data_IF_307783393548
#
_entry.id   IF_307783393548
#
_cell.length_a   1.000
_cell.length_b   1.000
_cell.length_c   1.000
_cell.angle_alpha   90.00
_cell.angle_beta   90.00
_cell.angle_gamma   90.00
#
_symmetry.space_group_name_H-M   'P 1'
#
loop_
_entity.id
_entity.type
_entity.pdbx_description
1 polymer ?
#
# COMPACT_ATOMS: atom_id res chain seq x y z
N UNK A 1 -19.44 32.23 34.93
CA UNK A 1 -18.09 31.85 34.82
C UNK A 1 -17.70 30.73 35.75
N UNK A 2 -18.22 29.33 35.29
CA UNK A 2 -17.79 28.55 36.12
C UNK A 2 -16.02 28.01 35.22
N UNK A 3 -15.23 28.40 35.98
CA UNK A 3 -13.69 27.74 35.65
C UNK A 3 -13.43 26.48 36.04
N UNK A 4 -13.41 25.57 35.17
CA UNK A 4 -13.13 24.30 35.43
C UNK A 4 -11.81 24.30 35.90
N UNK A 5 -11.33 24.51 37.08
CA UNK A 5 -9.90 24.34 37.28
C UNK A 5 -9.91 22.56 37.61
N UNK A 6 -9.27 22.33 36.41
CA UNK A 6 -8.31 21.11 35.81
C UNK A 6 -7.38 21.17 37.46
N UNK A 7 -8.06 19.80 38.52
CA UNK A 7 -7.69 19.31 39.61
C UNK A 7 -6.07 18.41 39.12
N UNK A 8 -4.97 18.71 39.23
CA UNK A 8 -3.86 18.22 39.19
C UNK A 8 -3.41 17.75 40.29
N UNK A 9 -4.05 16.35 41.10
CA UNK A 9 -3.88 15.80 42.40
C UNK A 9 -2.43 15.79 42.37
N UNK A 10 -1.20 15.64 43.31
CA UNK A 10 -0.20 15.39 43.84
C UNK A 10 -0.19 14.10 43.71
N UNK A 11 0.86 13.19 43.45
CA UNK A 11 1.09 12.06 43.65
C UNK A 11 2.01 11.60 44.90
N UNK A 12 0.77 11.92 46.26
CA UNK A 12 1.34 11.21 47.44
C UNK A 12 0.21 10.32 48.07
N UNK A 13 0.36 9.44 49.64
CA UNK A 13 0.38 8.82 49.52
C UNK A 13 -1.29 9.28 50.39
N UNK A 14 -1.58 10.31 50.36
CA UNK A 14 -2.73 10.98 50.96
C UNK A 14 -3.49 11.06 49.49
N UNK A 15 -3.16 11.12 48.11
CA UNK A 15 -4.10 11.46 46.92
C UNK A 15 -4.20 9.68 46.65
N UNK A 16 -3.21 9.08 46.87
CA UNK A 16 -3.58 7.39 46.64
C UNK A 16 -5.02 7.09 46.47
N UNK A 17 -5.77 7.41 47.09
CA UNK A 17 -7.25 6.41 47.11
C UNK A 17 -8.30 7.20 45.56
N UNK A 18 -7.98 8.33 46.03
CA UNK A 18 -8.49 9.65 45.11
C UNK A 18 -7.98 9.06 43.79
N UNK A 19 -6.37 9.08 43.44
CA UNK A 19 -5.99 8.33 42.52
C UNK A 19 -6.30 6.83 41.72
N UNK A 20 -6.05 6.41 42.53
CA UNK A 20 -6.86 4.44 42.24
C UNK A 20 -8.77 4.90 41.54
N UNK A 21 -9.10 5.75 42.31
CA UNK A 21 -10.88 5.63 42.07
C UNK A 21 -11.03 6.13 40.61
N UNK A 22 -9.94 7.05 40.64
CA UNK A 22 -9.95 8.15 38.98
C UNK A 22 -9.03 7.13 37.93
N UNK A 23 -8.40 6.17 38.40
CA UNK A 23 -7.74 5.48 37.35
C UNK A 23 -8.29 4.88 36.52
N UNK A 24 -8.05 4.62 35.07
CA UNK A 24 -7.91 3.50 34.09
C UNK A 24 -7.15 2.88 34.48
N UNK A 25 -7.97 1.63 34.51
CA UNK A 25 -7.09 0.19 34.23
C UNK A 25 -7.81 -0.64 33.59
N UNK A 26 -7.05 -1.93 32.86
CA UNK A 26 -7.20 -2.71 32.31
C UNK A 26 -5.92 -3.25 32.23
N UNK A 27 -5.83 -4.62 32.15
CA UNK A 27 -5.28 -5.84 30.97
C UNK A 27 -5.45 -6.16 29.80
N UNK A 28 -4.39 -6.19 29.34
CA UNK A 28 -4.54 -6.61 27.94
C UNK A 28 -3.58 -7.50 27.34
N UNK A 29 -4.04 -8.84 26.91
CA UNK A 29 -3.44 -10.06 26.33
C UNK A 29 -3.30 -10.25 24.66
N UNK A 30 -2.60 -10.40 24.08
CA UNK A 30 -2.77 -10.70 22.60
C UNK A 30 -1.71 -12.17 22.38
N UNK A 31 -2.13 -13.08 22.08
CA UNK A 31 -1.92 -14.29 21.80
C UNK A 31 -1.94 -14.77 20.12
N UNK A 32 -0.83 -14.31 19.61
CA UNK A 32 -1.26 -15.03 18.42
C UNK A 32 -0.68 -16.77 18.45
N UNK A 33 -1.58 -17.28 18.08
CA UNK A 33 -1.13 -18.93 17.94
C UNK A 33 -1.23 -19.45 16.33
N UNK A 34 0.21 -19.87 15.75
CA UNK A 34 -0.13 -20.58 14.42
C UNK A 34 0.97 -21.83 14.31
N UNK A 35 0.46 -22.45 13.42
CA UNK A 35 1.33 -23.57 13.06
C UNK A 35 1.38 -24.20 11.60
N UNK A 36 2.35 -24.27 10.82
CA UNK A 36 2.58 -25.00 9.70
C UNK A 36 2.49 -26.47 9.55
N UNK A 37 1.88 -27.35 9.03
CA UNK A 37 2.15 -28.90 8.44
C UNK A 37 2.33 -29.16 7.28
N UNK A 38 2.82 -30.12 6.86
CA UNK A 38 3.08 -30.67 5.15
C UNK A 38 1.95 -31.25 5.18
N UNK A 39 0.70 -31.40 4.68
CA UNK A 39 -0.16 -32.44 4.44
C UNK A 39 0.18 -33.27 3.16
N UNK A 40 -0.11 -34.56 2.84
CA UNK A 40 0.73 -35.17 2.01
C UNK A 40 2.41 -34.67 1.20
N UNK A 41 2.64 -34.32 2.05
CA UNK A 41 3.83 -33.75 1.30
C UNK A 41 4.04 -32.87 0.71
N UNK A 42 2.94 -31.97 -0.13
CA UNK A 42 2.73 -31.15 -1.20
C UNK A 42 1.92 -30.21 -0.59
N UNK A 43 0.98 -30.21 0.54
CA UNK A 43 -0.10 -29.03 0.77
C UNK A 43 0.55 -28.42 2.33
N UNK A 44 1.17 -26.89 1.82
CA UNK A 44 1.79 -26.38 3.52
C UNK A 44 0.02 -25.91 4.08
N UNK A 45 -0.51 -26.14 5.04
CA UNK A 45 -1.53 -26.14 5.54
C UNK A 45 -1.61 -25.28 6.89
N UNK A 46 -1.60 -23.92 6.96
CA UNK A 46 -1.12 -23.16 7.95
C UNK A 46 -2.81 -22.89 8.85
N UNK A 47 -2.76 -23.29 9.92
CA UNK A 47 -4.05 -23.17 11.11
C UNK A 47 -3.55 -21.95 11.54
N UNK A 48 -4.26 -20.82 12.07
CA UNK A 48 -4.03 -19.49 13.20
C UNK A 48 -5.18 -19.03 13.47
N UNK A 49 -4.67 -18.85 15.23
CA UNK A 49 -6.09 -18.12 15.58
C UNK A 49 -5.28 -17.02 16.04
N UNK A 50 -5.90 -15.38 16.56
CA UNK A 50 -5.61 -14.74 17.16
C UNK A 50 -6.21 -14.68 17.80
N UNK A 51 -5.99 -14.25 19.51
CA UNK A 51 -7.16 -14.33 20.74
C UNK A 51 -6.30 -12.96 21.26
N UNK A 52 -7.57 -11.65 21.16
CA UNK A 52 -7.22 -10.73 22.20
C UNK A 52 -8.26 -10.60 22.99
N UNK A 53 -7.59 -10.70 24.19
CA UNK A 53 -8.60 -10.76 25.28
C UNK A 53 -8.42 -9.41 26.75
N UNK A 54 -9.17 -8.17 26.44
CA UNK A 54 -8.80 -7.35 27.05
C UNK A 54 -9.60 -7.55 28.82
N UNK A 55 -9.04 -7.59 30.04
CA UNK A 55 -9.49 -7.60 31.38
C UNK A 55 -10.05 -6.30 31.51
N UNK A 56 -11.21 -5.80 32.52
CA UNK A 56 -11.71 -4.42 33.20
C UNK A 56 -12.14 -5.64 34.40
N UNK A 57 -12.01 -4.00 35.33
CA UNK A 57 -12.46 -4.13 36.99
C UNK A 57 -13.61 -3.40 37.35
N UNK A 58 -14.20 -2.91 36.31
CA UNK A 58 -15.45 -2.38 35.93
C UNK A 58 -15.93 -2.41 35.00
N UNK A 59 -17.53 -2.32 35.06
CA UNK A 59 -18.49 -2.34 33.89
C UNK A 59 -19.11 -1.03 33.68
N UNK A 60 -19.62 -0.58 32.48
CA UNK A 60 -20.77 0.49 32.42
C UNK A 60 -22.06 -0.51 32.08
N UNK A 61 -23.16 0.08 33.15
CA UNK A 61 -24.26 -0.11 33.04
C UNK A 61 -25.34 0.88 32.25
N UNK A 62 -25.76 0.81 31.13
CA UNK A 62 -27.14 1.64 30.28
C UNK A 62 -28.25 2.06 30.78
N UNK A 63 -28.61 3.38 30.61
CA UNK A 63 -30.45 3.31 30.39
C UNK A 63 -30.39 4.57 29.97
N UNK A 64 -32.08 4.43 29.75
CA UNK A 64 -32.23 5.93 28.78
C UNK A 64 -32.29 7.20 30.44
N UNK A 65 -32.06 8.57 29.74
CA UNK A 65 -31.97 9.49 30.44
C UNK A 65 -33.80 9.85 30.85
N UNK A 66 -33.89 10.70 31.63
CA UNK A 66 -35.28 10.80 32.43
C UNK A 66 -36.53 10.79 31.39
N UNK A 67 -35.64 11.57 30.01
CA UNK A 67 -37.01 11.74 29.04
C UNK A 67 -36.89 10.61 28.39
N UNK A 68 -36.39 9.76 28.15
CA UNK A 68 -36.47 8.38 27.42
C UNK A 68 -35.66 8.43 26.24
N UNK A 69 -34.93 9.36 25.83
CA UNK A 69 -34.76 10.07 24.30
C UNK A 69 -33.27 10.01 24.23
N UNK A 70 -32.56 9.97 25.21
CA UNK A 70 -30.80 9.51 25.14
C UNK A 70 -30.14 8.28 25.96
N UNK A 71 -29.25 7.59 25.54
CA UNK A 71 -29.15 6.37 26.23
C UNK A 71 -27.62 7.28 27.02
N UNK A 72 -27.68 6.83 28.28
CA UNK A 72 -26.66 7.70 29.41
C UNK A 72 -26.60 6.49 30.13
N UNK A 73 -24.75 6.39 30.65
CA UNK A 73 -24.39 5.51 31.85
C UNK A 73 -25.66 5.95 33.24
N UNK A 74 -26.18 4.61 33.34
CA UNK A 74 -26.80 4.95 34.83
C UNK A 74 -26.42 4.80 36.23
N UNK A 75 -24.87 3.79 35.91
CA UNK A 75 -23.73 3.05 37.17
C UNK A 75 -22.85 2.36 36.50
N UNK A 76 -22.31 2.66 37.10
CA UNK A 76 -20.76 2.17 36.85
C UNK A 76 -20.52 0.71 38.01
N UNK A 77 -20.75 -0.50 37.68
CA UNK A 77 -20.17 -1.72 37.91
C UNK A 77 -19.21 -1.90 38.82
N UNK A 78 -18.71 -2.06 39.76
CA UNK A 78 -16.83 -2.80 40.38
C UNK A 78 -16.81 -4.18 39.96
N UNK A 79 -17.20 -4.89 38.92
CA UNK A 79 -17.20 -6.18 38.70
C UNK A 79 -15.90 -6.50 37.80
N UNK A 80 -15.33 -7.82 37.82
CA UNK A 80 -14.91 -8.25 37.17
C UNK A 80 -14.95 -8.59 35.85
N UNK A 81 -14.94 -8.43 34.43
CA UNK A 81 -15.36 -8.54 33.32
C UNK A 81 -14.21 -8.38 32.27
N UNK A 82 -14.80 -9.41 31.19
CA UNK A 82 -13.45 -9.59 30.03
C UNK A 82 -14.37 -9.02 28.57
N UNK A 83 -13.33 -9.04 27.58
CA UNK A 83 -13.74 -8.66 26.27
C UNK A 83 -12.87 -10.16 25.59
N UNK A 84 -13.26 -11.04 25.35
CA UNK A 84 -12.42 -12.08 24.40
C UNK A 84 -12.57 -11.43 22.96
N UNK A 85 -11.78 -11.09 22.10
CA UNK A 85 -11.90 -11.10 20.73
C UNK A 85 -11.04 -11.84 19.86
N UNK A 86 -11.57 -13.18 19.32
CA UNK A 86 -10.92 -13.98 18.47
C UNK A 86 -11.09 -13.73 16.75
N UNK A 87 -10.07 -14.47 16.23
CA UNK A 87 -10.45 -14.69 14.72
C UNK A 87 -9.45 -16.45 14.19
N UNK A 88 -10.05 -16.73 13.50
CA UNK A 88 -9.53 -18.14 13.46
C UNK A 88 -9.48 -18.28 11.76
N UNK A 89 -8.12 -18.74 11.35
CA UNK A 89 -7.84 -18.63 9.86
C UNK A 89 -7.27 -20.14 9.50
N UNK A 90 -7.02 -20.21 8.26
CA UNK A 90 -6.48 -21.54 7.63
C UNK A 90 -5.91 -21.55 6.47
N UNK A 91 -4.90 -21.26 6.42
CA UNK A 91 -4.39 -21.18 4.57
C UNK A 91 -4.31 -22.55 4.19
N UNK A 92 -3.97 -23.08 2.96
CA UNK A 92 -3.28 -23.84 2.03
C UNK A 92 -2.67 -22.90 0.89
N UNK A 93 -1.32 -23.57 0.64
CA UNK A 93 -0.57 -23.47 -0.01
C UNK A 93 -0.12 -24.52 -0.59
N UNK A 94 0.44 -24.89 -2.34
CA UNK A 94 0.84 -26.04 -3.24
C UNK A 94 1.78 -25.16 -3.89
N UNK A 95 2.96 -26.05 -4.63
CA UNK A 95 3.45 -25.25 -5.97
C UNK A 95 3.59 -26.81 -6.78
N UNK A 96 3.36 -26.52 -8.34
CA UNK A 96 2.69 -27.33 -9.32
C UNK A 96 3.77 -26.85 -10.13
N UNK A 97 4.39 -27.74 -10.54
CA UNK A 97 5.30 -27.24 -11.44
C UNK A 97 5.13 -28.42 -12.81
N UNK A 98 4.84 -27.71 -13.68
CA UNK A 98 4.94 -28.04 -15.34
C UNK A 98 6.17 -27.57 -15.81
N UNK A 99 6.83 -28.31 -16.78
CA UNK A 99 7.77 -28.22 -18.01
C UNK A 99 7.54 -28.92 -18.95
N UNK A 100 7.32 -27.85 -20.39
CA UNK A 100 7.42 -28.02 -21.82
C UNK A 100 8.57 -28.13 -22.58
N UNK A 101 8.83 -29.35 -23.31
CA UNK A 101 10.12 -29.34 -23.86
C UNK A 101 9.81 -29.43 -25.29
N UNK A 102 10.39 -28.98 -26.11
CA UNK A 102 10.20 -28.29 -27.62
C UNK A 102 10.74 -29.85 -27.89
N UNK A 103 10.17 -31.01 -28.93
CA UNK A 103 10.08 -32.01 -29.50
C UNK A 103 11.29 -31.87 -30.85
N UNK A 104 11.20 -30.44 -31.42
CA UNK A 104 11.80 -30.98 -32.62
C UNK A 104 13.50 -29.80 -32.16
N UNK A 105 14.60 -30.35 -32.47
CA UNK A 105 16.00 -30.16 -32.19
C UNK A 105 16.57 -28.74 -32.63
N UNK A 106 15.55 -28.31 -33.86
CA UNK A 106 16.03 -27.06 -34.44
C UNK A 106 15.27 -26.19 -33.97
N UNK A 107 14.19 -26.44 -33.14
CA UNK A 107 13.68 -25.23 -32.48
C UNK A 107 14.41 -24.20 -31.50
N UNK A 108 14.03 -23.00 -31.87
CA UNK A 108 14.80 -21.89 -31.23
C UNK A 108 14.24 -21.78 -30.07
N UNK A 109 13.15 -22.27 -29.35
CA UNK A 109 12.57 -22.50 -27.84
C UNK A 109 13.10 -24.01 -27.97
N UNK A 110 13.73 -24.01 -26.65
CA UNK A 110 14.19 -25.47 -26.02
C UNK A 110 13.37 -25.97 -25.33
N UNK A 111 12.64 -25.00 -24.16
CA UNK A 111 11.21 -25.55 -23.14
C UNK A 111 11.00 -24.73 -22.79
N UNK A 112 9.61 -24.34 -22.19
CA UNK A 112 8.89 -23.54 -21.14
C UNK A 112 9.28 -24.21 -19.96
N UNK A 113 9.69 -23.62 -18.89
CA UNK A 113 9.10 -23.95 -17.19
C UNK A 113 8.45 -22.99 -16.78
N UNK A 114 7.33 -23.65 -16.01
CA UNK A 114 5.81 -22.76 -15.40
C UNK A 114 5.90 -23.45 -14.18
N UNK A 115 6.12 -22.87 -12.82
CA UNK A 115 5.59 -22.97 -11.52
C UNK A 115 4.49 -22.11 -10.95
N UNK A 116 3.49 -22.92 -10.47
CA UNK A 116 2.53 -22.59 -9.97
C UNK A 116 2.24 -22.76 -8.76
N UNK A 117 1.95 -21.39 -7.80
CA UNK A 117 1.95 -21.27 -6.67
C UNK A 117 0.54 -20.89 -5.98
N UNK A 118 -0.57 -21.83 -6.50
CA UNK A 118 -2.28 -21.84 -5.70
C UNK A 118 -2.06 -21.62 -3.85
N UNK A 119 -2.77 -20.42 -3.54
CA UNK A 119 -3.34 -20.40 -2.02
C UNK A 119 -4.20 -20.03 -1.85
N UNK A 120 -4.89 -20.87 -1.10
CA UNK A 120 -6.10 -20.51 -0.49
C UNK A 120 -6.21 -20.34 0.54
N UNK A 121 -7.15 -19.17 1.51
CA UNK A 121 -6.87 -18.84 2.84
C UNK A 121 -8.37 -18.50 3.36
N UNK A 122 -8.81 -19.34 4.52
CA UNK A 122 -10.03 -18.72 4.55
C UNK A 122 -9.88 -18.56 5.97
N UNK A 123 -10.72 -17.22 6.16
CA UNK A 123 -10.43 -16.24 7.72
C UNK A 123 -12.17 -16.39 8.22
N UNK A 124 -11.98 -16.35 9.89
CA UNK A 124 -13.53 -15.92 10.56
C UNK A 124 -13.17 -15.30 11.44
N UNK A 125 -13.61 -14.17 11.51
CA UNK A 125 -14.24 -13.27 12.91
C UNK A 125 -15.63 -13.62 13.45
N UNK A 126 -16.25 -13.82 14.38
CA UNK A 126 -17.68 -13.95 14.59
C UNK A 126 -17.61 -12.30 15.13
N UNK A 127 -19.05 -12.01 15.14
CA UNK A 127 -19.55 -10.83 15.68
C UNK A 127 -19.80 -10.78 16.61
N UNK A 128 -18.47 -9.82 17.49
CA UNK A 128 -18.77 -9.58 19.39
C UNK A 128 -19.49 -8.80 19.61
N UNK A 129 -20.56 -8.10 18.62
CA UNK A 129 -21.60 -7.28 18.95
C UNK A 129 -22.89 -8.18 19.64
N UNK A 130 -22.58 -9.87 19.19
CA UNK A 130 -23.84 -10.60 19.56
C UNK A 130 -23.84 -10.31 20.89
N UNK A 131 -25.57 -10.43 21.59
CA UNK A 131 -25.46 -10.35 22.86
C UNK A 131 -25.08 -10.94 23.97
N UNK A 132 -25.02 -12.35 23.47
CA UNK A 132 -24.26 -13.76 24.08
C UNK A 132 -22.79 -13.14 24.55
N UNK A 133 -21.82 -12.42 24.03
CA UNK A 133 -20.90 -11.99 24.47
C UNK A 133 -20.70 -11.05 25.65
N UNK A 134 -21.95 -10.55 25.63
CA UNK A 134 -22.50 -9.62 26.82
C UNK A 134 -21.24 -8.41 26.43
N UNK A 135 -21.02 -8.10 25.60
CA UNK A 135 -20.11 -6.83 26.14
C UNK A 135 -20.62 -5.40 25.41
N UNK A 136 -22.16 -5.51 24.43
CA UNK A 136 -23.26 -4.50 24.41
C UNK A 136 -24.05 -4.71 25.05
N UNK A 137 -24.74 -3.34 25.23
CA UNK A 137 -25.96 -3.38 26.54
C UNK A 137 -27.21 -2.52 25.13
N UNK A 138 -28.24 -2.85 25.12
CA UNK A 138 -29.23 -2.52 24.19
C UNK A 138 -30.03 -1.91 25.51
N UNK A 139 -30.15 -0.43 24.68
CA UNK A 139 -31.02 0.38 25.15
C UNK A 139 -32.35 0.54 24.64
N UNK A 140 -33.56 0.61 25.04
CA UNK A 140 -34.51 1.23 24.19
C UNK A 140 -34.85 2.81 24.91
N UNK A 141 -35.03 3.16 23.71
CA UNK A 141 -35.44 4.66 23.66
C UNK A 141 -36.80 5.36 22.92
N UNK A 142 -36.80 6.25 22.86
CA UNK A 142 -38.53 6.65 22.55
C UNK A 142 -37.87 8.32 20.90
N UNK A 143 -38.61 7.61 19.93
CA UNK A 143 -37.77 9.51 19.46
C UNK A 143 -39.06 10.07 19.56
N UNK A 144 -38.90 11.09 18.53
CA UNK A 144 -39.67 13.26 18.94
C UNK A 144 -40.49 12.47 19.03
N UNK A 145 -41.86 11.50 18.18
CA UNK A 145 -43.02 11.29 18.10
C UNK A 145 -43.16 9.72 19.64
N UNK A 146 -42.64 9.43 19.77
CA UNK A 146 -42.69 8.54 21.05
C UNK A 146 -42.16 7.41 20.31
N UNK A 147 -41.86 7.20 19.51
CA UNK A 147 -42.15 5.14 18.79
C UNK A 147 -40.61 5.07 19.27
N UNK A 148 -40.22 3.78 20.09
CA UNK A 148 -39.54 2.95 20.80
C UNK A 148 -38.58 2.66 19.36
N UNK A 149 -37.47 2.51 19.38
CA UNK A 149 -36.51 2.54 18.90
C UNK A 149 -34.92 2.10 19.86
N UNK A 150 -33.94 1.03 19.29
CA UNK A 150 -32.84 0.49 20.45
C UNK A 150 -31.45 1.53 19.57
N UNK A 151 -30.94 1.47 20.61
CA UNK A 151 -29.83 1.74 20.78
C UNK A 151 -28.68 1.30 21.01
N UNK A 152 -27.62 0.36 20.49
CA UNK A 152 -26.21 -0.58 21.45
C UNK A 152 -25.37 0.08 21.62
N UNK A 153 -24.86 0.04 22.79
CA UNK A 153 -23.86 0.79 23.34
C UNK A 153 -22.76 -0.19 23.87
N UNK A 154 -21.04 0.56 24.22
CA UNK A 154 -20.20 -0.72 24.15
C UNK A 154 -20.50 -0.58 26.07
N UNK A 155 -20.17 -1.06 26.46
CA UNK A 155 -20.36 -1.27 28.11
C UNK A 155 -18.82 -1.08 28.89
N UNK A 156 -18.05 -1.16 27.77
CA UNK A 156 -16.55 -0.31 28.11
C UNK A 156 -16.10 1.12 27.20
N UNK A 157 -17.39 1.73 26.92
CA UNK A 157 -17.18 3.23 26.71
C UNK A 157 -16.66 4.34 27.06
N UNK A 158 -14.88 4.67 26.38
CA UNK A 158 -13.71 5.07 27.46
C UNK A 158 -13.31 4.63 28.37
N UNK A 159 -13.13 3.12 28.35
CA UNK A 159 -11.78 2.79 29.19
C UNK A 159 -10.80 2.28 28.50
N UNK A 160 -9.60 2.30 28.96
CA UNK A 160 -7.88 2.85 28.30
C UNK A 160 -7.82 1.99 27.01
N UNK A 161 -8.49 0.19 27.16
CA UNK A 161 -8.41 -0.25 25.99
C UNK A 161 -9.59 0.06 25.01
N UNK A 162 -10.54 0.97 25.19
CA UNK A 162 -11.69 0.69 24.43
C UNK A 162 -12.80 -0.58 24.93
N UNK A 163 -13.56 -0.58 23.59
CA UNK A 163 -14.77 -1.74 23.74
C UNK A 163 -14.31 -2.49 22.75
N UNK A 164 -15.16 -3.76 22.62
CA UNK A 164 -15.00 -4.44 21.40
C UNK A 164 -15.51 -4.33 20.49
N UNK A 165 -14.96 -4.81 18.85
CA UNK A 165 -15.59 -4.88 17.71
C UNK A 165 -16.59 -5.37 17.54
N UNK A 166 -17.81 -4.82 16.41
CA UNK A 166 -18.66 -5.42 15.99
C UNK A 166 -18.60 -5.98 14.28
N UNK A 167 -19.33 -6.72 13.76
CA UNK A 167 -20.02 -7.59 12.69
C UNK A 167 -18.94 -8.82 12.53
N UNK A 168 -19.12 -9.38 11.65
CA UNK A 168 -18.51 -10.62 10.92
C UNK A 168 -17.84 -10.63 9.87
N UNK A 169 -16.63 -11.35 10.22
CA UNK A 169 -15.59 -11.45 9.31
C UNK A 169 -15.42 -12.85 8.26
N UNK A 170 -16.18 -13.64 7.25
CA UNK A 170 -16.41 -14.32 6.99
C UNK A 170 -15.62 -14.67 5.13
N UNK A 171 -14.55 -14.94 4.62
CA UNK A 171 -13.95 -14.54 3.76
C UNK A 171 -13.32 -15.69 3.37
N UNK A 172 -13.28 -15.84 2.04
CA UNK A 172 -11.96 -16.92 1.75
C UNK A 172 -11.32 -16.33 -0.02
N UNK A 173 -10.11 -16.47 0.91
CA UNK A 173 -9.23 -15.53 -0.65
C UNK A 173 -8.39 -16.61 -1.19
N UNK A 174 -8.47 -16.38 -2.32
CA UNK A 174 -7.73 -17.15 -3.72
C UNK A 174 -6.63 -16.20 -4.50
N UNK A 175 -5.36 -16.88 -4.27
CA UNK A 175 -4.20 -16.43 -5.15
C UNK A 175 -3.84 -17.18 -6.08
N UNK A 176 -3.44 -17.19 -6.78
CA UNK A 176 -2.48 -17.74 -7.91
C UNK A 176 -1.45 -17.30 -8.51
N UNK A 177 -0.14 -17.49 -7.95
CA UNK A 177 1.13 -17.07 -8.45
C UNK A 177 1.82 -17.64 -9.65
N UNK A 178 2.21 -17.10 -10.72
CA UNK A 178 2.52 -17.71 -11.64
C UNK A 178 4.30 -17.58 -11.85
N UNK A 179 5.49 -18.16 -11.97
CA UNK A 179 6.47 -17.45 -12.37
C UNK A 179 6.82 -18.69 -13.66
N UNK A 180 7.20 -17.77 -15.03
CA UNK A 180 6.88 -18.55 -16.20
C UNK A 180 8.50 -18.25 -16.78
N UNK A 181 9.53 -19.24 -17.08
CA UNK A 181 10.86 -18.89 -17.77
C UNK A 181 10.77 -19.92 -18.96
N UNK A 182 11.50 -19.16 -20.00
CA UNK A 182 11.62 -19.77 -21.34
C UNK A 182 13.83 -20.10 -21.95
N UNK A 183 13.60 -21.27 -22.26
CA UNK A 183 15.13 -21.61 -22.59
C UNK A 183 15.00 -21.69 -23.87
N UNK A 184 16.03 -20.80 -24.84
CA UNK A 184 16.23 -20.70 -25.96
C UNK A 184 17.55 -20.78 -26.31
N UNK A 185 17.66 -21.36 -28.16
CA UNK A 185 19.20 -21.63 -28.02
C UNK A 185 19.76 -20.43 -28.73
N UNK A 186 20.85 -20.61 -27.72
CA UNK A 186 22.05 -19.09 -28.37
C UNK A 186 22.08 -19.14 -29.81
N UNK A 187 21.92 -18.25 -30.52
CA UNK A 187 22.79 -17.46 -31.42
C UNK A 187 23.73 -18.12 -32.26
N UNK A 188 25.14 -17.70 -31.35
CA UNK A 188 26.01 -17.78 -31.70
C UNK A 188 27.66 -18.49 -30.38
N UNK A 189 26.53 -19.45 -29.86
CA UNK A 189 26.83 -19.78 -28.87
C UNK A 189 26.65 -21.05 -28.50
N UNK A 190 27.27 -22.56 -28.36
CA UNK A 190 25.90 -24.04 -28.39
C UNK A 190 25.24 -24.00 -27.25
N UNK A 191 25.63 -22.65 -25.75
CA UNK A 191 25.35 -22.81 -25.03
C UNK A 191 23.54 -21.78 -24.88
N UNK A 192 22.24 -23.14 -24.61
CA UNK A 192 21.31 -22.02 -24.66
C UNK A 192 21.18 -20.98 -23.71
N UNK A 193 20.26 -20.06 -23.51
CA UNK A 193 20.07 -19.31 -23.04
C UNK A 193 18.54 -19.22 -22.14
N UNK A 194 18.52 -18.71 -21.13
CA UNK A 194 17.05 -18.49 -19.69
C UNK A 194 16.72 -17.37 -20.09
N UNK A 195 15.20 -17.09 -20.14
CA UNK A 195 14.72 -15.77 -20.59
C UNK A 195 13.64 -15.86 -19.57
N UNK A 196 13.49 -15.37 -18.77
CA UNK A 196 12.40 -14.61 -17.79
C UNK A 196 11.20 -14.57 -18.40
N UNK A 197 10.07 -15.13 -18.68
CA UNK A 197 8.88 -14.67 -19.23
C UNK A 197 8.11 -13.51 -18.61
N UNK A 198 7.64 -14.07 -17.29
CA UNK A 198 7.25 -13.19 -16.03
C UNK A 198 8.10 -14.01 -14.82
N UNK A 199 8.30 -13.16 -14.18
CA UNK A 199 9.25 -13.34 -12.85
C UNK A 199 8.22 -13.47 -11.97
N UNK A 200 7.28 -13.15 -11.49
CA UNK A 200 6.28 -13.00 -11.10
C UNK A 200 4.47 -12.56 -12.03
N UNK A 201 3.28 -13.45 -11.77
CA UNK A 201 2.29 -13.34 -12.33
C UNK A 201 1.32 -13.81 -11.18
N UNK A 202 0.69 -12.90 -10.71
CA UNK A 202 -0.13 -13.27 -9.42
C UNK A 202 -1.50 -12.54 -9.79
N UNK A 203 -2.51 -13.32 -9.86
CA UNK A 203 -3.70 -13.22 -9.56
C UNK A 203 -4.26 -13.34 -8.32
N UNK A 204 -5.79 -12.44 -8.02
CA UNK A 204 -6.18 -12.36 -6.31
C UNK A 204 -7.24 -12.17 -6.70
N UNK A 205 -8.19 -12.83 -5.67
CA UNK A 205 -9.57 -12.43 -5.42
C UNK A 205 -9.75 -12.87 -4.01
N UNK A 206 -11.27 -12.99 -3.31
CA UNK A 206 -11.47 -13.15 -2.55
C UNK A 206 -13.24 -13.28 -2.42
N UNK A 207 -14.09 -14.27 -1.38
CA UNK A 207 -15.21 -14.46 -1.13
C UNK A 207 -15.53 -13.96 0.10
N UNK A 208 -16.64 -12.83 0.05
CA UNK A 208 -17.03 -12.58 1.68
C UNK A 208 -18.63 -12.83 1.69
N UNK A 209 -18.21 -14.01 2.22
CA UNK A 209 -19.55 -14.73 2.92
C UNK A 209 -20.71 -14.07 3.66
N UNK A 210 -20.68 -13.13 4.58
CA UNK A 210 -20.81 -12.52 5.34
C UNK A 210 -21.55 -11.22 4.62
N UNK A 211 -21.49 -10.73 3.14
CA UNK A 211 -21.96 -9.70 2.77
C UNK A 211 -23.07 -10.15 2.00
N UNK A 212 -24.17 -9.26 2.34
CA UNK A 212 -25.53 -9.46 1.22
C UNK A 212 -25.54 -9.35 -0.44
N UNK A 213 -24.78 -8.62 -0.54
CA UNK A 213 -24.08 -8.41 -1.83
C UNK A 213 -22.98 -8.38 -2.55
N UNK A 214 -22.66 -7.97 -3.91
CA UNK A 214 -21.26 -8.53 -3.74
C UNK A 214 -19.92 -8.81 -3.13
N UNK A 215 -20.39 -10.59 -2.93
CA UNK A 215 -19.75 -11.62 -2.38
C UNK A 215 -18.69 -11.77 -3.20
N UNK A 216 -18.28 -11.86 -4.26
CA UNK A 216 -16.57 -12.23 -4.89
C UNK A 216 -15.99 -10.45 -5.30
N UNK A 217 -15.08 -10.76 -4.15
CA UNK A 217 -14.00 -9.46 -4.26
C UNK A 217 -13.84 -9.46 -5.98
N UNK A 218 -13.30 -7.69 -6.20
CA UNK A 218 -12.62 -7.63 -7.50
C UNK A 218 -11.22 -8.29 -7.41
N UNK A 219 -10.55 -8.96 -8.88
CA UNK A 219 -9.32 -9.54 -9.24
C UNK A 219 -8.38 -8.40 -9.61
N UNK A 220 -7.88 -8.71 -8.67
CA UNK A 220 -6.30 -8.43 -8.74
C UNK A 220 -5.42 -8.69 -9.69
N UNK A 221 -4.78 -8.38 -10.58
CA UNK A 221 -3.52 -8.56 -11.30
C UNK A 221 -2.53 -7.75 -11.39
N UNK A 222 -1.58 -8.91 -10.85
CA UNK A 222 -0.16 -8.29 -11.09
C UNK A 222 0.99 -8.77 -11.26
N UNK A 223 1.83 -8.60 -12.66
CA UNK A 223 2.67 -9.14 -13.09
C UNK A 223 4.19 -8.58 -13.32
N UNK A 224 5.40 -9.16 -13.20
CA UNK A 224 6.90 -8.38 -13.13
C UNK A 224 7.44 -9.07 -14.27
N UNK A 225 8.30 -8.72 -15.36
CA UNK A 225 8.98 -9.25 -15.93
C UNK A 225 9.87 -8.50 -16.34
N UNK A 226 11.30 -9.17 -16.84
CA UNK A 226 12.98 -8.66 -16.71
C UNK A 226 12.77 -8.76 -18.38
N UNK A 227 12.66 -8.18 -19.04
CA UNK A 227 13.16 -8.29 -20.66
C UNK A 227 14.41 -7.58 -21.20
N UNK A 228 15.37 -8.50 -22.37
CA UNK A 228 16.21 -7.95 -22.78
C UNK A 228 17.24 -7.84 -22.25
N UNK A 229 17.61 -9.53 -21.57
CA UNK A 229 18.68 -9.67 -20.31
C UNK A 229 18.63 -8.73 -19.61
N UNK A 230 17.62 -8.57 -18.38
CA UNK A 230 17.28 -7.45 -17.45
C UNK A 230 17.29 -5.94 -17.60
N UNK A 231 17.91 -5.39 -19.11
CA UNK A 231 17.69 -4.48 -19.03
C UNK A 231 16.25 -3.28 -19.32
N UNK A 232 15.33 -4.13 -19.64
CA UNK A 232 13.73 -3.33 -18.90
C UNK A 232 13.35 -4.29 -18.17
N UNK A 233 12.93 -3.92 -17.30
CA UNK A 233 11.86 -4.06 -16.08
C UNK A 233 10.42 -3.81 -16.49
N UNK A 234 9.56 -4.30 -16.48
CA UNK A 234 8.54 -4.24 -16.98
C UNK A 234 6.95 -4.47 -15.73
N UNK A 235 6.33 -4.11 -15.30
CA UNK A 235 5.78 -4.25 -13.90
C UNK A 235 4.45 -3.80 -14.61
N UNK A 236 2.91 -4.45 -14.05
CA UNK A 236 1.60 -4.61 -14.85
C UNK A 236 0.91 -4.62 -13.62
N UNK A 237 0.26 -3.82 -13.50
CA UNK A 237 -1.26 -4.16 -12.11
C UNK A 237 -2.84 -3.38 -12.77
N UNK A 238 -3.38 -4.22 -12.42
CA UNK A 238 -4.80 -4.21 -13.07
C UNK A 238 -6.08 -4.56 -11.61
N UNK A 239 -6.96 -4.25 -11.85
CA UNK A 239 -8.21 -4.19 -11.02
C UNK A 239 -9.15 -4.43 -11.87
N UNK A 240 -9.93 -5.79 -12.15
CA UNK A 240 -11.21 -6.32 -12.68
C UNK A 240 -12.03 -6.30 -11.61
N UNK A 241 -13.24 -5.69 -11.94
CA UNK A 241 -14.54 -6.19 -11.45
C UNK A 241 -15.53 -6.94 -11.56
N UNK A 242 -15.77 -7.92 -11.24
CA UNK A 242 -16.50 -9.30 -11.62
C UNK A 242 -17.87 -8.86 -12.12
N UNK A 243 -18.46 -7.73 -11.39
CA UNK A 243 -19.88 -7.25 -11.61
C UNK A 243 -20.26 -6.51 -13.21
N UNK A 244 -21.58 -6.94 -13.44
CA UNK A 244 -22.66 -6.06 -14.45
C UNK A 244 -22.10 -4.38 -13.90
N UNK A 245 -21.84 -3.39 -15.12
CA UNK A 245 -22.43 -2.13 -14.72
C UNK A 245 -23.18 -1.97 -15.64
N UNK A 246 -24.24 -0.72 -15.34
CA UNK A 246 -25.66 -0.62 -16.67
C UNK A 246 -25.42 0.85 -16.61
N UNK A 247 -25.89 1.83 -17.13
CA UNK A 247 -26.35 2.94 -17.55
C UNK A 247 -27.86 3.08 -17.32
N UNK A 248 -27.97 3.73 -16.04
CA UNK A 248 -29.79 4.05 -16.23
C UNK A 248 -30.05 5.78 -16.08
N UNK A 249 -30.83 5.92 -16.30
CA UNK A 249 -31.43 7.16 -15.85
C UNK A 249 -31.27 7.25 -15.11
N UNK A 250 -30.70 8.82 -13.96
CA UNK A 250 -31.66 9.17 -12.71
C UNK A 250 -32.90 9.93 -13.09
N UNK A 251 -33.93 9.36 -11.92
CA UNK A 251 -34.88 9.30 -12.21
C UNK A 251 -35.18 11.11 -11.09
N UNK A 252 -33.96 11.40 -10.36
CA UNK A 252 -33.65 12.87 -10.01
C UNK A 252 -33.68 13.56 -11.05
N UNK A 253 -35.05 14.20 -11.40
CA UNK A 253 -34.72 15.56 -11.92
C UNK A 253 -34.83 16.63 -11.56
N UNK A 254 -32.82 16.93 -11.75
CA UNK A 254 -32.43 18.19 -11.41
C UNK A 254 -33.35 19.16 -12.56
N UNK A 255 -33.72 20.57 -12.30
CA UNK A 255 -34.32 20.82 -12.98
C UNK A 255 -33.75 21.51 -14.17
N UNK A 256 -32.62 22.19 -14.00
CA UNK A 256 -31.63 22.76 -15.13
C UNK A 256 -30.99 21.81 -15.54
N UNK A 257 -30.97 20.72 -15.60
CA UNK A 257 -29.38 19.57 -16.39
C UNK A 257 -30.35 18.61 -17.23
N UNK A 258 -31.91 17.98 -17.57
CA UNK A 258 -32.04 17.65 -18.13
C UNK A 258 -31.37 16.26 -17.75
N UNK A 259 -31.94 14.79 -18.21
CA UNK A 259 -32.27 13.83 -17.88
C UNK A 259 -30.26 12.88 -17.97
N UNK A 260 -29.97 13.20 -16.53
CA UNK A 260 -28.37 12.53 -16.37
C UNK A 260 -28.32 10.69 -16.13
N UNK A 261 -27.75 10.41 -17.09
CA UNK A 261 -26.96 8.71 -17.15
C UNK A 261 -26.14 8.83 -16.26
N UNK A 262 -26.34 7.35 -15.18
CA UNK A 262 -25.80 6.90 -14.23
C UNK A 262 -25.04 5.72 -14.04
N UNK A 263 -23.92 5.27 -13.84
CA UNK A 263 -23.46 4.04 -13.99
C UNK A 263 -23.78 3.28 -12.86
N UNK A 264 -24.73 2.56 -12.85
CA UNK A 264 -24.93 1.88 -11.50
C UNK A 264 -24.19 0.61 -11.51
N UNK A 265 -23.46 -0.33 -10.62
CA UNK A 265 -22.90 -1.58 -10.27
C UNK A 265 -24.32 -2.55 -9.73
N UNK A 266 -24.25 -3.67 -10.68
CA UNK A 266 -25.47 -4.42 -9.89
C UNK A 266 -24.87 -5.77 -9.87
N UNK A 267 -25.23 -6.38 -8.56
CA UNK A 267 -24.97 -7.66 -7.56
C UNK A 267 -25.27 -8.59 -8.70
N UNK A 268 -25.02 -8.92 -9.93
CA UNK A 268 -24.73 -9.65 -11.27
C UNK A 268 -23.65 -9.80 -11.69
N UNK A 269 -23.26 -11.11 -12.22
CA UNK A 269 -21.81 -11.35 -12.90
C UNK A 269 -21.68 -10.51 -14.12
N UNK A 270 -20.81 -10.32 -14.35
CA UNK A 270 -20.93 -9.12 -15.56
C UNK A 270 -20.87 -10.65 -16.81
N UNK A 271 -20.10 -11.61 -16.80
CA UNK A 271 -20.50 -12.79 -17.40
C UNK A 271 -21.63 -13.13 -17.72
N UNK A 272 -22.21 -13.48 -16.85
CA UNK A 272 -24.22 -13.81 -17.38
C UNK A 272 -24.87 -12.62 -17.83
N UNK A 273 -24.48 -11.74 -18.31
CA UNK A 273 -25.10 -10.86 -18.74
C UNK A 273 -24.67 -10.35 -20.42
N UNK A 274 -22.81 -10.95 -20.66
CA UNK A 274 -22.49 -10.78 -21.70
C UNK A 274 -21.78 -9.72 -22.05
N UNK A 275 -21.22 -9.09 -20.78
CA UNK A 275 -20.42 -8.26 -20.43
C UNK A 275 -18.92 -8.61 -20.18
N UNK A 276 -18.56 -10.00 -20.94
CA UNK A 276 -17.33 -10.66 -20.71
C UNK A 276 -16.86 -11.18 -18.98
N UNK A 277 -15.66 -11.10 -19.18
CA UNK A 277 -15.40 -11.28 -17.74
C UNK A 277 -15.51 -10.55 -16.67
N UNK A 278 -15.92 -9.24 -16.86
CA UNK A 278 -15.60 -8.31 -15.78
C UNK A 278 -15.29 -7.10 -16.58
N UNK A 279 -14.90 -5.87 -15.58
CA UNK A 279 -14.43 -4.72 -16.47
C UNK A 279 -13.58 -4.18 -15.67
N UNK A 280 -12.86 -3.84 -16.49
CA UNK A 280 -10.73 -3.20 -15.61
C UNK A 280 -11.66 -2.20 -15.67
N UNK A 281 -11.21 -1.56 -13.75
CA UNK A 281 -11.60 -0.71 -12.98
C UNK A 281 -10.42 0.10 -13.02
N UNK A 282 -9.09 -0.30 -13.04
CA UNK A 282 -7.81 -0.02 -13.03
C UNK A 282 -6.63 -0.79 -13.02
N UNK A 283 -6.03 -0.28 -14.36
CA UNK A 283 -4.34 -0.77 -14.86
C UNK A 283 -3.42 0.44 -14.63
N UNK A 284 -2.21 -0.53 -14.51
CA UNK A 284 -1.03 0.37 -14.48
C UNK A 284 0.02 -0.65 -15.16
N UNK A 285 1.12 -0.08 -16.11
CA UNK A 285 1.92 -0.23 -16.82
C UNK A 285 3.01 0.47 -16.70
N UNK A 286 4.28 0.05 -16.16
CA UNK A 286 5.48 0.77 -15.67
C UNK A 286 6.47 -0.27 -16.70
N UNK A 287 7.24 0.72 -17.28
CA UNK A 287 8.42 0.34 -18.20
C UNK A 287 9.35 0.93 -17.76
N UNK A 288 10.73 0.18 -17.03
CA UNK A 288 11.82 0.91 -16.74
C UNK A 288 13.15 0.35 -17.54
N UNK A 289 14.11 1.09 -17.68
CA UNK A 289 15.69 0.65 -18.52
C UNK A 289 16.32 1.76 -17.94
N UNK A 290 17.65 1.33 -17.78
CA UNK A 290 18.99 1.69 -17.83
C UNK A 290 19.94 1.67 -19.08
N UNK A 291 20.02 2.37 -19.68
CA UNK A 291 20.82 2.53 -21.25
C UNK A 291 22.23 2.48 -21.17
N UNK A 292 22.62 2.20 -19.90
CA UNK A 292 24.00 2.12 -19.27
C UNK A 292 23.85 0.80 -18.92
N UNK A 293 24.69 -0.32 -19.07
CA UNK A 293 24.70 -1.40 -18.31
C UNK A 293 26.08 -1.12 -17.41
N UNK A 294 26.69 -0.59 -17.65
CA UNK A 294 28.09 -0.25 -16.61
C UNK A 294 27.84 1.06 -15.55
N UNK A 295 26.81 1.41 -15.84
CA UNK A 295 25.71 2.69 -14.63
C UNK A 295 25.37 2.06 -13.53
N UNK A 296 24.41 0.89 -14.12
CA UNK A 296 23.99 -0.04 -13.62
C UNK A 296 24.40 -0.95 -12.35
N UNK A 297 25.20 -1.51 -12.99
CA UNK A 297 26.50 -2.07 -11.66
C UNK A 297 27.10 -1.62 -10.80
N UNK A 298 27.55 -0.18 -11.39
CA UNK A 298 27.74 0.34 -10.28
C UNK A 298 27.15 1.03 -9.27
N UNK A 299 25.78 1.91 -9.75
CA UNK A 299 24.61 2.12 -8.84
C UNK A 299 24.38 0.79 -7.56
N UNK A 300 24.18 -0.37 -8.46
CA UNK A 300 24.12 -1.72 -7.00
C UNK A 300 24.99 -1.64 -6.15
N UNK A 301 26.44 -2.01 -7.01
CA UNK A 301 27.65 -1.70 -6.18
C UNK A 301 27.97 -0.45 -4.97
N UNK A 302 27.58 0.99 -5.32
CA UNK A 302 27.20 1.75 -4.56
C UNK A 302 26.22 1.91 -3.24
N UNK A 303 25.33 1.47 -3.67
CA UNK A 303 24.11 1.82 -2.70
C UNK A 303 24.51 0.21 -1.76
N UNK A 304 24.88 -1.12 -2.16
CA UNK A 304 25.58 -2.06 -1.34
C UNK A 304 26.40 -1.81 -0.43
N UNK A 305 27.77 -0.65 -0.48
CA UNK A 305 28.55 -0.36 -0.02
C UNK A 305 28.06 0.81 0.74
N UNK A 306 27.00 1.41 0.97
CA UNK A 306 26.77 2.08 1.91
C UNK A 306 25.82 1.82 2.81
N UNK A 307 24.80 0.55 2.17
CA UNK A 307 24.00 -0.76 3.71
C UNK A 307 25.03 -1.16 4.38
N UNK A 308 26.55 -1.49 3.87
CA UNK A 308 27.01 -2.13 4.70
C UNK A 308 28.49 -1.33 5.56
N UNK A 309 28.61 0.33 5.59
CA UNK A 309 29.07 1.00 5.78
C UNK A 309 28.98 1.22 7.57
N UNK A 310 29.78 1.78 8.15
CA UNK A 310 29.48 1.83 9.30
C UNK A 310 28.62 3.05 10.02
N UNK A 311 27.66 3.71 8.86
CA UNK A 311 27.09 5.15 9.17
C UNK A 311 25.88 4.60 9.86
N UNK A 312 25.42 5.98 11.31
CA UNK A 312 24.25 5.54 11.20
C UNK A 312 22.92 5.20 10.76
N UNK A 313 21.70 4.48 10.96
CA UNK A 313 20.80 4.66 10.00
C UNK A 313 19.92 5.42 9.72
N UNK A 314 20.25 6.73 10.25
CA UNK A 314 19.66 7.61 9.36
C UNK A 314 20.52 8.46 8.35
N UNK A 315 21.83 8.68 8.61
CA UNK A 315 22.80 8.51 7.90
C UNK A 315 22.80 8.19 6.14
N UNK A 316 22.61 6.35 6.63
CA UNK A 316 22.54 5.65 5.60
C UNK A 316 21.10 6.02 5.07
N UNK A 317 19.80 5.84 5.52
CA UNK A 317 19.12 6.44 5.07
C UNK A 317 19.08 7.59 4.11
N UNK A 318 19.37 8.79 4.46
CA UNK A 318 19.78 9.71 3.71
C UNK A 318 20.46 9.76 2.53
N UNK A 319 21.67 8.75 2.50
CA UNK A 319 22.82 8.67 1.64
C UNK A 319 21.93 7.77 0.26
N UNK A 320 21.16 6.34 1.21
CA UNK A 320 20.39 5.61 0.39
C UNK A 320 19.29 6.52 -1.13
N UNK A 321 18.38 7.41 -0.10
CA UNK A 321 17.95 8.32 -0.76
C UNK A 321 18.53 9.14 -1.70
N UNK A 322 19.59 9.61 -1.11
CA UNK A 322 20.66 10.63 -2.19
C UNK A 322 21.56 9.62 -2.71
N UNK A 323 21.58 8.58 -3.46
CA UNK A 323 22.43 8.06 -3.71
C UNK A 323 23.64 8.41 -5.00
N UNK A 324 22.82 8.89 -5.47
CA UNK A 324 23.55 10.17 -6.85
C UNK A 324 24.18 11.48 -6.26
N UNK A 325 24.27 11.31 -4.93
CA UNK A 325 25.19 12.36 -4.64
C UNK A 325 26.92 12.06 -4.47
N UNK A 326 26.94 10.59 -4.60
CA UNK A 326 28.13 9.99 -4.19
C UNK A 326 28.72 9.60 -6.12
N UNK A 327 28.95 10.95 -6.50
CA UNK A 327 29.77 11.11 -7.97
C UNK A 327 30.76 10.16 -8.59
N UNK A 328 30.28 9.38 -8.99
CA UNK A 328 31.30 8.26 -9.63
C UNK A 328 31.92 8.51 -11.18
N UNK A 329 32.70 9.40 -11.06
CA UNK A 329 33.30 10.30 -12.39
C UNK A 329 33.86 9.17 -13.22
N UNK A 330 33.97 7.65 -12.85
CA UNK A 330 34.29 6.96 -14.08
C UNK A 330 34.00 6.34 -14.74
N UNK A 331 32.19 6.79 -14.79
CA UNK A 331 31.13 6.85 -15.59
C UNK A 331 30.92 7.71 -16.21
N UNK A 332 31.26 7.33 -17.95
CA UNK A 332 30.62 8.24 -18.57
C UNK A 332 29.08 9.01 -19.31
N UNK A 333 28.56 8.32 -18.55
CA UNK A 333 27.05 8.59 -19.21
C UNK A 333 26.16 7.66 -18.32
N UNK A 334 24.83 8.02 -17.94
CA UNK A 334 24.32 6.79 -17.39
C UNK A 334 22.65 7.87 -17.69
N UNK A 335 21.59 6.60 -18.49
CA UNK A 335 20.07 7.45 -18.61
C UNK A 335 19.68 6.43 -18.18
N UNK A 336 18.50 6.68 -17.30
CA UNK A 336 17.27 5.44 -16.83
C UNK A 336 15.88 6.61 -17.06
N UNK A 337 15.46 5.70 -17.54
CA UNK A 337 14.03 5.91 -18.05
C UNK A 337 12.82 5.27 -17.40
N UNK A 338 11.92 5.69 -16.93
CA UNK A 338 10.45 5.52 -16.71
C UNK A 338 9.34 5.61 -17.46
N UNK A 339 8.93 4.80 -18.10
CA UNK A 339 7.53 5.55 -18.51
C UNK A 339 6.37 4.34 -17.75
N UNK A 340 5.41 5.47 -17.23
CA UNK A 340 4.27 4.54 -16.67
C UNK A 340 3.36 5.45 -17.63
N UNK A 341 2.10 4.51 -17.88
CA UNK A 341 0.70 4.05 -17.99
C UNK A 341 -0.35 3.85 -16.77
N UNK A 342 -0.82 5.19 -17.12
CA UNK A 342 -1.94 4.49 -15.87
C UNK A 342 -3.63 4.59 -16.31
N UNK A 343 -3.85 3.97 -16.39
CA UNK A 343 -5.86 3.83 -16.36
C UNK A 343 -6.64 3.51 -15.00
N UNK A 344 -7.53 4.52 -14.70
CA UNK A 344 -8.40 4.48 -13.58
C UNK A 344 -9.87 4.96 -14.08
N UNK A 345 -10.77 4.07 -13.98
CA UNK A 345 -12.16 4.36 -13.72
C UNK A 345 -13.08 4.96 -12.40
N UNK A 346 -13.54 6.12 -12.62
CA UNK A 346 -14.47 6.66 -11.24
C UNK A 346 -15.37 7.40 -11.67
N UNK A 347 -16.52 7.38 -10.57
CA UNK A 347 -17.96 8.14 -10.84
C UNK A 347 -17.75 9.22 -10.62
N UNK A 348 -18.21 10.38 -11.02
CA UNK A 348 -17.97 12.11 -10.74
C UNK A 348 -19.66 11.95 -10.07
N UNK A 349 -19.40 12.89 -9.33
CA UNK A 349 -20.42 13.67 -8.30
C UNK A 349 -22.01 13.65 -8.74
N UNK A 350 -21.99 13.49 -9.87
CA UNK A 350 -23.43 13.60 -10.53
C UNK A 350 -23.87 11.93 -11.16
N UNK A 351 -22.76 10.96 -10.58
CA UNK A 351 -23.30 9.71 -11.16
C UNK A 351 -22.31 9.33 -12.29
N UNK A 352 -21.68 10.25 -13.62
CA UNK A 352 -21.39 10.08 -14.28
C UNK A 352 -20.12 9.40 -14.41
N UNK A 353 -19.96 8.13 -15.23
CA UNK A 353 -18.45 7.20 -15.27
C UNK A 353 -17.35 8.32 -15.90
N UNK A 354 -15.95 8.58 -14.98
CA UNK A 354 -15.03 9.06 -15.98
C UNK A 354 -13.91 7.95 -16.05
N UNK A 355 -13.64 8.15 -17.27
CA UNK A 355 -12.09 7.28 -17.07
C UNK A 355 -10.96 8.09 -17.88
N UNK A 356 -9.89 8.17 -16.78
CA UNK A 356 -8.98 8.91 -16.96
C UNK A 356 -7.63 7.76 -17.12
N UNK A 357 -6.84 8.18 -18.52
CA UNK A 357 -5.65 7.72 -18.72
C UNK A 357 -4.45 8.80 -18.19
N UNK A 358 -3.52 8.27 -17.58
CA UNK A 358 -2.42 9.38 -17.43
C UNK A 358 -0.91 8.77 -18.15
N UNK A 359 -0.47 9.30 -18.87
CA UNK A 359 0.93 8.79 -19.66
C UNK A 359 2.06 9.60 -19.37
N UNK A 360 3.33 9.27 -18.60
CA UNK A 360 4.58 10.11 -17.80
C UNK A 360 5.84 9.61 -18.67
N UNK A 361 6.60 10.02 -19.04
CA UNK A 361 8.06 9.58 -19.53
C UNK A 361 8.69 10.39 -18.42
N UNK A 362 9.37 9.63 -17.08
CA UNK A 362 10.22 10.28 -16.55
C UNK A 362 11.70 9.86 -17.33
N UNK A 363 12.44 10.63 -17.19
CA UNK A 363 14.18 10.34 -17.56
C UNK A 363 15.12 11.30 -16.36
N UNK A 364 15.99 10.50 -15.95
CA UNK A 364 17.11 10.69 -15.27
C UNK A 364 18.55 10.24 -15.71
N UNK A 365 19.42 11.44 -15.56
CA UNK A 365 20.83 11.06 -15.73
C UNK A 365 21.67 11.25 -15.36
N UNK A 366 23.09 11.10 -15.52
CA UNK A 366 24.38 11.40 -15.14
C UNK A 366 25.30 11.34 -16.17
N UNK A 367 26.06 12.96 -16.54
CA UNK A 367 27.42 12.81 -17.62
C UNK A 367 28.03 13.77 -17.34
N UNK A 368 29.12 12.54 -17.55
CA UNK A 368 30.39 12.91 -17.35
C UNK A 368 31.25 13.97 -18.48
N UNK A 369 31.10 15.36 -18.41
CA UNK A 369 31.72 15.82 -20.00
C UNK A 369 33.05 15.71 -19.49
N UNK A 370 33.61 15.77 -18.76
CA UNK A 370 35.52 15.65 -18.50
C UNK A 370 35.64 14.91 -17.31
N UNK A 371 36.96 13.89 -16.92
CA UNK A 371 37.57 13.65 -15.80
C UNK A 371 37.02 14.50 -14.59
N UNK A 372 36.27 15.97 -14.50
CA UNK A 372 36.15 17.11 -13.48
C UNK A 372 35.06 17.82 -13.45
N UNK A 373 34.15 17.24 -14.74
CA UNK A 373 32.59 17.86 -14.94
C UNK A 373 31.69 16.73 -14.81
N UNK A 374 30.67 16.55 -14.21
CA UNK A 374 29.61 15.97 -14.28
C UNK A 374 28.53 16.69 -14.35
N UNK A 375 27.09 16.52 -14.94
CA UNK A 375 26.36 17.01 -15.37
C UNK A 375 25.04 15.95 -14.50
N UNK A 376 24.16 16.16 -13.65
CA UNK A 376 23.06 15.25 -13.04
C UNK A 376 22.00 15.86 -13.74
N UNK A 377 21.09 15.35 -14.31
CA UNK A 377 19.55 15.75 -14.81
C UNK A 377 18.61 14.88 -14.84
N UNK A 378 17.41 15.59 -14.33
CA UNK A 378 15.92 14.49 -14.11
C UNK A 378 14.72 15.32 -14.48
N UNK A 379 14.17 15.03 -15.41
CA UNK A 379 12.88 15.60 -16.36
C UNK A 379 11.92 14.61 -16.17
N UNK A 380 10.75 15.22 -16.93
CA UNK A 380 10.22 14.14 -17.51
C UNK A 380 8.94 15.05 -18.61
N UNK A 381 8.08 13.93 -19.18
CA UNK A 381 7.20 14.40 -20.26
C UNK A 381 6.07 13.81 -19.52
N UNK A 382 4.74 14.87 -19.79
CA UNK A 382 3.23 14.51 -19.40
C UNK A 382 2.11 14.43 -20.87
N UNK A 383 2.45 13.03 -21.05
CA UNK A 383 1.98 12.96 -22.66
C UNK A 383 0.20 13.49 -22.62
N UNK A 384 -0.54 13.75 -21.67
CA UNK A 384 -1.94 13.74 -21.35
C UNK A 384 -1.63 15.72 -21.60
N UNK A 385 -1.04 16.47 -21.20
CA UNK A 385 -0.87 17.85 -21.16
C UNK A 385 0.02 18.09 -22.05
N UNK A 386 0.87 17.00 -22.84
CA UNK A 386 1.52 17.60 -24.30
C UNK A 386 2.71 18.58 -23.34
N UNK A 387 3.49 18.59 -22.23
CA UNK A 387 4.36 19.68 -21.34
C UNK A 387 5.41 18.69 -20.86
N UNK A 388 6.66 19.41 -20.71
CA UNK A 388 7.55 18.83 -20.15
C UNK A 388 7.18 19.47 -18.52
N UNK A 389 7.64 18.52 -17.50
CA UNK A 389 7.51 18.32 -16.43
C UNK A 389 8.51 18.64 -15.90
N UNK A 390 8.44 19.29 -14.33
CA UNK A 390 9.83 20.14 -13.52
C UNK A 390 11.20 19.30 -13.86
N UNK A 391 12.06 19.93 -14.33
CA UNK A 391 13.63 19.74 -14.90
C UNK A 391 14.31 20.72 -14.27
N UNK A 392 15.21 18.96 -13.73
CA UNK A 392 16.14 19.97 -12.40
C UNK A 392 17.72 19.54 -13.58
N UNK A 393 18.48 20.58 -13.49
CA UNK A 393 19.93 19.92 -13.36
C UNK A 393 20.90 20.41 -12.06
N UNK A 394 21.70 19.25 -11.89
CA UNK A 394 22.66 19.22 -11.12
C UNK A 394 24.53 19.28 -11.76
N UNK A 395 25.23 20.60 -11.66
CA UNK A 395 26.01 20.55 -12.55
C UNK A 395 27.36 21.11 -11.63
N UNK A 396 28.15 19.52 -11.17
CA UNK A 396 29.19 19.93 -10.31
C UNK A 396 30.25 19.62 -11.41
N UNK A 397 31.75 20.13 -10.47
CA UNK A 397 33.02 20.54 -11.38
C UNK A 397 33.72 20.24 -9.80
N UNK A 398 34.71 19.14 -10.45
CA UNK A 398 36.15 19.15 -9.43
C UNK A 398 37.00 20.24 -9.64
N UNK A 399 37.53 20.74 -8.73
CA UNK A 399 38.69 21.66 -8.67
C UNK A 399 39.87 21.48 -7.52
N UNK A 400 40.14 19.59 -7.68
CA UNK A 400 40.99 19.63 -6.32
C UNK A 400 40.56 19.18 -4.94
N UNK A 401 40.48 20.64 -4.22
CA UNK A 401 40.38 20.84 -2.83
C UNK A 401 39.50 21.46 -2.74
N UNK A 402 38.52 21.63 -3.67
CA UNK A 402 37.28 22.64 -3.99
C UNK A 402 36.42 22.00 -4.89
N UNK A 403 34.62 21.75 -4.23
CA UNK A 403 34.02 21.40 -5.55
C UNK A 403 32.68 22.40 -5.43
N UNK A 404 32.81 22.53 -6.62
CA UNK A 404 31.43 23.52 -6.78
C UNK A 404 30.29 22.61 -7.50
N UNK A 405 29.10 23.02 -7.20
CA UNK A 405 27.75 22.16 -7.38
C UNK A 405 26.98 23.72 -7.75
N UNK A 406 26.02 23.37 -8.82
CA UNK A 406 25.25 24.70 -9.66
C UNK A 406 23.98 23.71 -9.53
N UNK A 407 23.03 23.52 -8.58
CA UNK A 407 21.98 23.33 -8.94
C UNK A 407 20.87 24.20 -9.33
N UNK A 408 19.98 23.69 -10.69
CA UNK A 408 19.52 24.96 -11.56
C UNK A 408 18.21 23.79 -11.64
N UNK A 409 16.84 24.62 -11.37
CA UNK A 409 15.73 24.75 -12.49
C UNK A 409 15.46 25.17 -13.53
N UNK A 410 15.57 25.03 -14.86
CA UNK A 410 14.54 26.03 -15.45
C UNK A 410 13.88 25.73 -16.13
N UNK A 411 13.07 24.68 -15.72
CA UNK A 411 11.65 24.44 -16.35
C UNK A 411 10.62 23.76 -15.44
N UNK A 412 9.30 24.03 -15.13
CA UNK A 412 8.47 23.24 -14.54
C UNK A 412 7.63 24.95 -13.24
N UNK A 413 6.80 24.03 -12.78
CA UNK A 413 6.17 25.25 -11.99
C UNK A 413 6.96 25.86 -10.55
N UNK A 414 7.98 25.47 -10.57
CA UNK A 414 8.91 25.97 -9.38
C UNK A 414 10.24 26.43 -10.01
N UNK A 415 10.48 27.71 -10.38
CA UNK A 415 12.14 27.43 -10.96
C UNK A 415 12.79 28.23 -9.62
N UNK A 416 14.18 27.67 -10.05
CA UNK A 416 15.06 28.09 -8.64
C UNK A 416 16.97 28.05 -9.54
N UNK A 417 17.66 28.52 -8.98
CA UNK A 417 18.74 27.73 -9.05
C UNK A 417 20.09 28.16 -7.56
N UNK A 418 20.89 27.18 -7.25
CA UNK A 418 21.54 27.53 -6.04
C UNK A 418 22.89 27.01 -6.56
N UNK A 419 23.90 27.73 -6.42
CA UNK A 419 25.33 27.83 -6.09
C UNK A 419 25.72 27.72 -5.12
N UNK A 420 26.52 26.14 -4.83
CA UNK A 420 27.68 26.47 -3.85
C UNK A 420 28.78 25.53 -4.59
N UNK A 421 29.93 26.98 -3.31
CA UNK A 421 31.10 26.24 -3.78
C UNK A 421 31.59 25.48 -2.23
N UNK A 422 32.28 24.58 -1.90
CA UNK A 422 32.47 24.14 -0.57
C UNK A 422 34.05 23.25 -1.03
N UNK A 423 34.97 23.84 0.23
CA UNK A 423 35.85 23.37 0.32
C UNK A 423 35.84 21.42 0.07
N UNK A 424 36.48 20.54 -1.05
CA UNK A 424 36.62 19.12 -0.96
C UNK A 424 37.23 19.10 0.68
N UNK A 425 36.00 18.45 1.55
CA UNK A 425 36.85 18.29 3.36
C UNK A 425 37.36 17.10 3.01
N UNK A 426 38.50 16.76 3.39
CA UNK A 426 38.86 15.99 3.82
C UNK A 426 38.90 15.84 5.17
N UNK A 427 37.98 16.80 5.65
CA UNK A 427 37.21 17.00 6.98
C UNK A 427 36.09 16.68 7.75
N UNK A 428 35.46 16.03 6.68
CA UNK A 428 34.04 15.50 6.55
C UNK A 428 33.75 14.23 6.61
N UNK A 429 35.15 13.49 7.50
CA UNK A 429 34.37 12.68 8.96
C UNK A 429 33.77 13.63 9.94
N UNK A 430 33.29 14.54 9.98
CA UNK A 430 32.55 14.69 11.13
C UNK A 430 31.69 16.31 10.85
N UNK A 431 30.34 16.05 10.49
CA UNK A 431 29.13 17.05 10.15
C UNK A 431 29.89 18.69 10.16
N UNK A 432 29.03 19.58 9.35
CA UNK A 432 28.67 20.44 9.45
C UNK A 432 27.56 21.33 8.37
N UNK A 433 26.45 21.02 9.30
CA UNK A 433 25.19 21.22 8.77
C UNK A 433 24.92 22.78 7.92
N UNK A 434 24.54 23.06 6.47
CA UNK A 434 23.93 24.24 6.51
C UNK A 434 22.66 24.17 6.05
N UNK A 435 21.81 25.52 6.07
CA UNK A 435 20.44 25.85 6.35
C UNK A 435 20.77 26.57 4.84
N UNK A 436 19.23 26.59 4.20
CA UNK A 436 19.27 27.41 3.05
C UNK A 436 17.41 28.30 3.56
N UNK A 437 17.29 29.34 3.37
CA UNK A 437 16.02 30.35 3.42
C UNK A 437 14.87 30.09 2.20
N UNK A 438 14.07 29.53 1.83
CA UNK A 438 13.30 29.52 0.73
C UNK A 438 12.56 31.27 0.70
N UNK A 439 12.52 31.78 -0.29
CA UNK A 439 11.25 32.99 -0.69
C UNK A 439 10.55 32.20 -1.61
N UNK A 440 8.90 32.55 -1.00
CA UNK A 440 7.69 31.85 -2.12
C UNK A 440 7.58 33.62 -2.44
N UNK A 441 7.09 33.48 -4.30
CA UNK A 441 6.44 34.38 -4.62
C UNK A 441 4.68 33.47 -5.19
N UNK A 442 3.90 34.16 -4.69
CA UNK A 442 2.58 34.00 -4.67
C UNK A 442 2.32 34.18 -6.18
N UNK A 443 1.87 33.77 -7.21
CA UNK A 443 0.74 34.10 -8.23
C UNK A 443 -0.36 33.62 -7.96
#
# INVERSE_FOLDING_TARGET
>A
GNSTKDSIASFDFQNLPTLFKNAKSGIKHNIPISTTVKVMKFFAVSPNISIDETWYFRQLNWGADATGKTAVIKDTANVFNRINNFSLGVSVTTRIFGTYLAKNPTSSIRGIRHVITPNISYNYTPDFGDASYGYFQTVKLKDAKGKEYEVRRSRHEGFVYGGSRQGVSNSLSFGLGNTIEMKVRGKKDTVDKKIPIFNNLSIGTGYNFAADSFKLATISISANTNILNNKVNININGILDPYQFELTRNNLTIPEEGTSIIEQKRDRYAWNVGQGIGRITSAGLAFSTNLNPKGQKSDTQSRDQIAKSNASEADKAYLLQNANTYIDFKIPWNLRLNYNINYSRSIDRTGKPISQITQALNFSGDISMTEKWKVVFNSGYDFVKSEITQTSFSINRDIHCWQLSLSWVPFGPFQNYMFNIGVKSALLRDLKLNRTRSFFDVR
#
